data_IF_069924682163
#
_entry.id   IF_069924682163
#
_cell.length_a   1.000
_cell.length_b   1.000
_cell.length_c   1.000
_cell.angle_alpha   90.00
_cell.angle_beta   90.00
_cell.angle_gamma   90.00
#
_symmetry.space_group_name_H-M   'P 1'
#
loop_
_entity.id
_entity.type
_entity.pdbx_description
1 polymer ?
#
# COMPACT_ATOMS: atom_id res chain seq x y z
N UNK A 1 -12.31 22.01 12.86
CA UNK A 1 -11.58 21.60 13.31
C UNK A 1 -10.62 20.39 12.85
N UNK A 2 -9.39 20.46 12.43
CA UNK A 2 -8.97 19.29 12.02
C UNK A 2 -8.13 18.71 12.72
N UNK A 3 -8.52 17.48 12.56
CA UNK A 3 -7.71 16.15 13.67
C UNK A 3 -6.84 15.35 12.79
N UNK A 4 -5.81 15.92 12.04
CA UNK A 4 -4.76 15.55 11.50
C UNK A 4 -3.13 14.97 12.64
N UNK A 5 -2.96 14.02 13.13
CA UNK A 5 -2.20 13.50 13.85
C UNK A 5 -0.91 13.84 13.32
N UNK A 6 -0.14 14.60 14.09
CA UNK A 6 1.36 15.32 14.15
C UNK A 6 2.46 13.57 14.17
N UNK A 7 3.15 13.62 12.88
CA UNK A 7 4.30 12.41 13.22
C UNK A 7 5.26 13.03 13.82
N UNK A 8 5.68 12.63 15.24
CA UNK A 8 6.90 13.01 15.91
C UNK A 8 7.92 13.18 15.43
N UNK A 9 9.01 13.81 14.93
CA UNK A 9 10.57 13.83 14.53
C UNK A 9 11.05 12.50 15.16
N UNK A 10 10.99 11.93 16.18
CA UNK A 10 11.70 10.75 16.52
C UNK A 10 10.80 9.18 15.69
N UNK A 11 10.25 9.53 14.89
CA UNK A 11 9.63 8.47 14.19
C UNK A 11 10.14 8.18 12.89
N UNK A 12 10.59 7.05 12.52
CA UNK A 12 10.91 6.74 11.35
C UNK A 12 9.94 6.78 10.25
N UNK A 13 10.10 7.36 9.13
CA UNK A 13 9.09 7.65 8.08
C UNK A 13 9.82 6.97 7.11
N UNK A 14 9.15 6.02 6.32
CA UNK A 14 9.11 5.17 5.30
C UNK A 14 8.12 5.50 4.30
N UNK A 15 8.97 5.70 2.81
CA UNK A 15 8.08 6.00 1.76
C UNK A 15 8.39 5.10 1.08
N UNK A 16 7.18 3.90 0.62
CA UNK A 16 7.13 2.89 0.10
C UNK A 16 6.68 3.21 -1.69
N UNK A 17 7.75 3.76 -2.46
CA UNK A 17 7.31 4.23 -4.07
C UNK A 17 6.43 3.16 -4.87
N UNK A 18 4.87 2.95 -4.22
CA UNK A 18 4.14 2.28 -4.93
C UNK A 18 3.03 2.80 -6.14
N UNK A 19 3.33 2.15 -7.19
CA UNK A 19 1.71 2.92 -8.16
C UNK A 19 0.56 3.37 -7.51
N UNK A 20 0.13 4.07 -7.61
CA UNK A 20 -1.48 4.24 -7.61
C UNK A 20 -2.62 3.80 -8.34
N UNK A 21 -3.38 3.00 -8.16
CA UNK A 21 -4.25 2.50 -9.36
C UNK A 21 -5.16 3.08 -9.28
N UNK A 22 -5.19 4.86 -8.63
CA UNK A 22 -6.69 5.34 -9.29
C UNK A 22 -5.65 5.79 -10.62
N UNK A 23 -4.91 6.19 -10.61
CA UNK A 23 -4.48 7.03 -11.76
C UNK A 23 -4.07 5.99 -13.30
N UNK A 24 -4.67 4.69 -13.11
CA UNK A 24 -5.38 3.21 -14.14
C UNK A 24 -5.90 4.27 -14.74
N UNK A 25 -5.62 4.39 -16.14
CA UNK A 25 -6.39 4.87 -17.49
C UNK A 25 -6.85 3.26 -18.08
N UNK A 26 -8.14 3.13 -18.39
CA UNK A 26 -8.81 2.33 -19.22
C UNK A 26 -10.46 1.47 -18.92
N UNK A 27 -10.33 0.31 -18.78
CA UNK A 27 -12.11 0.13 -18.82
C UNK A 27 -11.99 -0.55 -17.49
N UNK A 28 -13.01 -1.00 -16.77
CA UNK A 28 -13.30 -1.16 -15.70
C UNK A 28 -12.61 -2.26 -14.89
N UNK A 29 -12.22 -2.97 -16.06
CA UNK A 29 -11.59 -4.46 -15.80
C UNK A 29 -10.13 -4.05 -15.32
N UNK A 30 -9.72 -3.73 -16.69
CA UNK A 30 -8.37 -3.32 -16.83
C UNK A 30 -8.14 -2.06 -15.24
N UNK A 31 -8.16 -0.75 -14.68
CA UNK A 31 -8.33 -1.02 -13.31
C UNK A 31 -8.63 -1.82 -12.54
N UNK A 32 -9.09 -2.66 -12.39
CA UNK A 32 -9.66 -3.65 -11.34
C UNK A 32 -8.19 -4.78 -11.57
N UNK A 33 -7.67 -5.27 -12.55
CA UNK A 33 -6.36 -5.79 -12.62
C UNK A 33 -5.12 -4.76 -11.96
N UNK A 34 -5.33 -3.90 -12.66
CA UNK A 34 -3.86 -2.71 -11.69
C UNK A 34 -4.25 -2.39 -10.34
N UNK A 35 -5.10 -2.55 -9.82
CA UNK A 35 -6.07 -2.42 -8.30
C UNK A 35 -5.55 -3.86 -7.48
N UNK A 36 -5.52 -5.30 -8.25
CA UNK A 36 -5.04 -6.25 -7.39
C UNK A 36 -3.48 -6.40 -7.76
N UNK A 37 -2.99 -6.00 -8.86
CA UNK A 37 -1.78 -6.13 -8.80
C UNK A 37 -0.73 -4.97 -7.75
N UNK A 38 -0.82 -3.90 -7.36
CA UNK A 38 -1.20 -2.84 -6.56
C UNK A 38 -1.17 -3.37 -5.16
N UNK A 39 -2.47 -4.05 -4.70
CA UNK A 39 -2.53 -4.86 -3.39
C UNK A 39 -1.21 -6.02 -2.96
N UNK A 40 -1.48 -6.99 -4.22
CA UNK A 40 -0.46 -7.76 -3.99
C UNK A 40 1.10 -7.69 -4.26
N UNK A 41 1.77 -6.39 -4.65
CA UNK A 41 2.96 -5.65 -4.49
C UNK A 41 2.95 -5.09 -3.11
N UNK A 42 2.37 -4.32 -2.60
CA UNK A 42 1.91 -4.60 -1.25
C UNK A 42 1.89 -5.40 0.01
N UNK A 43 1.53 -6.31 -0.03
CA UNK A 43 1.36 -7.74 0.31
C UNK A 43 2.68 -8.37 0.54
N UNK A 44 3.37 -8.38 -0.49
CA UNK A 44 5.02 -8.63 -0.99
C UNK A 44 6.03 -7.61 0.18
N UNK A 45 5.87 -6.51 0.12
CA UNK A 45 6.84 -5.57 0.26
C UNK A 45 5.99 -5.21 2.22
N UNK A 46 5.20 -5.85 2.38
CA UNK A 46 4.85 -5.58 3.82
C UNK A 46 5.19 -7.20 4.74
N UNK A 47 4.59 -7.92 3.85
CA UNK A 47 4.98 -9.34 4.68
C UNK A 47 6.47 -9.50 5.45
N UNK A 48 7.43 -9.27 4.96
CA UNK A 48 8.42 -9.56 5.77
C UNK A 48 8.46 -8.54 6.93
N UNK A 49 8.05 -7.33 6.89
CA UNK A 49 7.91 -6.53 7.85
C UNK A 49 6.95 -7.05 9.35
N UNK A 50 5.83 -7.57 8.82
CA UNK A 50 4.57 -8.10 9.79
C UNK A 50 5.52 -10.12 10.28
N UNK A 51 6.04 -10.10 11.12
CA UNK A 51 6.45 -11.22 11.80
C UNK A 51 5.68 -12.33 11.00
N UNK A 52 6.48 -13.28 10.42
CA UNK A 52 6.41 -14.42 10.26
C UNK A 52 4.97 -15.38 9.46
N UNK A 53 3.43 -14.46 9.89
CA UNK A 53 2.27 -15.27 10.09
C UNK A 53 1.39 -15.36 9.37
N UNK A 54 1.14 -14.36 8.55
CA UNK A 54 -0.58 -13.77 8.50
C UNK A 54 -0.71 -13.68 6.74
N UNK A 55 0.30 -14.01 5.87
CA UNK A 55 0.55 -12.96 4.99
C UNK A 55 -0.27 -14.75 3.32
N UNK A 56 -0.35 -15.90 3.97
CA UNK A 56 -1.03 -16.99 3.58
C UNK A 56 -1.52 -17.93 4.44
N UNK A 57 -2.76 -17.56 5.37
CA UNK A 57 -4.12 -18.07 5.57
C UNK A 57 -5.24 -17.49 5.04
#
# INVERSE_FOLDING_TARGET
MCRCPVIPPQAKSIHWPLPDPAQAKGTHEQKMIVFRQTRDETKKTYCPISLGAICNK
#
